data_IF_258815936463
#
_entry.id   IF_258815936463
#
_cell.length_a   1.000
_cell.length_b   1.000
_cell.length_c   1.000
_cell.angle_alpha   90.00
_cell.angle_beta   90.00
_cell.angle_gamma   90.00
#
_symmetry.space_group_name_H-M   'P 1'
#
loop_
_entity.id
_entity.type
_entity.pdbx_description
1 polymer ?
#
# COMPACT_ATOMS: atom_id res chain seq x y z
N UNK A 1 -9.69 -22.86 5.10
CA UNK A 1 -9.13 -21.89 4.12
C UNK A 1 -7.75 -21.73 3.96
N UNK A 2 -7.24 -22.28 3.04
CA UNK A 2 -5.39 -21.48 2.84
C UNK A 2 -5.10 -20.37 2.58
N UNK A 3 -5.44 -19.41 2.94
CA UNK A 3 -4.38 -17.88 2.20
C UNK A 3 -3.25 -17.87 2.51
N UNK A 4 -2.43 -17.48 1.20
CA UNK A 4 -1.44 -17.01 0.65
C UNK A 4 -0.63 -16.23 1.64
N UNK A 5 0.58 -16.43 2.24
CA UNK A 5 1.77 -15.71 3.41
C UNK A 5 1.38 -14.17 2.27
N UNK A 6 2.03 -14.15 1.11
CA UNK A 6 2.26 -12.85 0.54
C UNK A 6 1.48 -12.58 -0.90
N UNK A 7 1.39 -11.04 -0.73
CA UNK A 7 0.85 -10.64 -2.28
C UNK A 7 1.48 -9.38 -2.92
N UNK A 8 1.28 -9.07 -4.42
CA UNK A 8 2.03 -8.27 -4.48
C UNK A 8 1.07 -6.62 -4.26
N UNK A 9 1.66 -5.54 -3.83
CA UNK A 9 1.24 -4.29 -3.83
C UNK A 9 1.60 -3.36 -4.20
N UNK A 10 1.29 -1.71 -4.32
CA UNK A 10 1.70 -0.62 -4.48
C UNK A 10 1.91 -0.02 -2.94
N UNK A 11 3.25 0.46 -2.82
CA UNK A 11 4.05 0.36 -0.90
C UNK A 11 4.36 1.94 -1.33
N UNK A 12 3.45 2.74 0.10
CA UNK A 12 3.75 4.03 0.20
C UNK A 12 5.46 4.72 0.25
N UNK A 13 6.17 4.87 -0.67
CA UNK A 13 7.56 5.52 -0.07
C UNK A 13 7.74 6.43 0.96
N UNK A 14 6.41 7.31 0.92
CA UNK A 14 7.00 8.45 1.73
C UNK A 14 6.10 7.97 3.28
N UNK A 15 6.30 9.10 4.13
CA UNK A 15 5.89 8.57 5.79
C UNK A 15 5.31 9.82 5.93
N UNK A 16 4.25 10.12 6.72
CA UNK A 16 3.28 10.65 7.29
C UNK A 16 3.06 11.99 6.29
N UNK A 17 3.30 13.19 6.89
CA UNK A 17 2.97 14.31 5.82
C UNK A 17 4.12 14.69 5.28
N UNK A 18 4.39 15.30 3.85
CA UNK A 18 5.34 15.71 2.79
C UNK A 18 5.70 16.84 3.57
N UNK A 19 7.20 17.75 3.83
CA UNK A 19 7.81 18.87 3.72
C UNK A 19 8.04 19.77 2.64
N UNK A 20 7.62 19.21 1.36
CA UNK A 20 7.51 19.45 -0.24
C UNK A 20 6.45 19.26 -0.51
N UNK A 21 5.76 20.05 -0.67
CA UNK A 21 4.67 20.02 -1.63
C UNK A 21 4.43 20.49 -3.39
N UNK A 22 3.70 19.72 -3.68
CA UNK A 22 3.83 19.64 -5.03
C UNK A 22 2.79 20.08 -6.13
N UNK A 23 1.33 20.47 -5.49
CA UNK A 23 0.25 20.78 -6.26
C UNK A 23 -0.71 19.68 -5.97
N UNK A 24 -1.42 19.29 -6.80
CA UNK A 24 -2.77 17.81 -7.08
C UNK A 24 -2.14 17.30 -8.13
N UNK A 25 -1.63 18.24 -8.87
CA UNK A 25 -1.24 17.19 -10.29
C UNK A 25 -0.37 15.73 -9.62
N UNK A 26 -0.88 14.53 -10.40
CA UNK A 26 0.21 13.62 -9.96
C UNK A 26 0.83 13.20 -11.05
N UNK A 27 2.10 13.36 -11.34
CA UNK A 27 2.99 13.68 -12.53
C UNK A 27 3.64 12.30 -12.55
N UNK A 28 4.10 11.24 -11.56
CA UNK A 28 4.51 10.24 -11.56
C UNK A 28 3.97 9.13 -10.19
N UNK A 29 4.42 8.30 -10.56
CA UNK A 29 3.81 6.83 -9.19
C UNK A 29 5.10 6.61 -8.30
N UNK A 30 6.27 6.59 -9.08
CA UNK A 30 7.72 5.86 -8.70
C UNK A 30 8.24 7.09 -7.52
N UNK A 31 8.10 8.67 -7.00
CA UNK A 31 8.10 9.12 -6.08
C UNK A 31 7.03 9.02 -4.90
N UNK A 32 6.29 8.84 -5.12
CA UNK A 32 5.22 7.68 -4.25
C UNK A 32 4.78 6.81 -3.63
N UNK A 33 5.15 5.49 -4.64
CA UNK A 33 4.95 4.25 -4.52
C UNK A 33 5.88 3.25 -5.45
N UNK A 34 5.83 2.26 -4.86
CA UNK A 34 6.63 1.49 -5.54
C UNK A 34 5.68 0.01 -5.61
N UNK A 35 6.37 -0.77 -6.31
CA UNK A 35 5.50 -2.15 -6.49
C UNK A 35 6.79 -3.41 -5.78
N UNK A 36 5.57 -3.76 -4.95
CA UNK A 36 6.42 -4.83 -4.35
C UNK A 36 5.51 -5.82 -3.85
N UNK A 37 6.41 -6.75 -3.19
CA UNK A 37 5.85 -8.24 -2.47
C UNK A 37 5.45 -8.22 -0.96
N UNK A 38 4.53 -8.27 -0.14
CA UNK A 38 4.40 -7.97 1.46
C UNK A 38 3.06 -9.04 1.92
N UNK A 39 3.82 -9.76 2.93
CA UNK A 39 2.99 -10.44 3.99
C UNK A 39 1.24 -10.29 3.86
N UNK A 40 0.30 -10.87 3.48
CA UNK A 40 -0.60 -10.58 3.93
C UNK A 40 -1.35 -10.25 5.38
N UNK A 41 -2.71 -9.09 5.31
CA UNK A 41 -2.23 -8.64 6.89
C UNK A 41 -3.70 -9.55 7.02
N UNK A 42 -3.72 -9.77 8.33
CA UNK A 42 -4.75 -10.67 9.23
C UNK A 42 -5.76 -9.95 9.88
N UNK A 43 -6.94 -9.61 9.63
CA UNK A 43 -7.72 -8.78 10.17
C UNK A 43 -8.12 -8.91 11.23
N UNK A 44 -8.66 -7.77 12.39
CA UNK A 44 -8.77 -7.72 13.24
C UNK A 44 -10.81 -8.42 13.54
N UNK A 45 -10.98 -8.13 14.71
CA UNK A 45 -12.71 -8.81 14.91
C UNK A 45 -13.51 -8.29 14.26
N UNK A 46 -13.44 -7.20 13.77
CA UNK A 46 -14.75 -6.29 12.71
C UNK A 46 -13.76 -5.66 11.29
N UNK A 47 -12.91 -6.73 11.25
CA UNK A 47 -12.83 -6.31 9.67
C UNK A 47 -12.44 -7.72 8.77
N UNK A 48 -12.57 -7.29 7.51
CA UNK A 48 -12.40 -8.83 6.74
C UNK A 48 -11.35 -8.45 5.74
N UNK A 49 -10.80 -9.46 5.22
CA UNK A 49 -9.86 -9.35 4.40
C UNK A 49 -10.38 -9.81 2.68
N UNK A 50 -10.17 -8.79 2.01
CA UNK A 50 -10.79 -8.96 0.51
C UNK A 50 -9.70 -9.28 -0.76
N UNK A 51 -10.13 -10.41 -1.43
CA UNK A 51 -9.45 -10.43 -2.67
C UNK A 51 -9.69 -9.36 -3.54
N UNK A 52 -8.87 -8.31 -4.09
CA UNK A 52 -9.37 -7.56 -4.63
C UNK A 52 -9.38 -7.55 -6.38
#
# INVERSE_FOLDING_TARGET
>A
MTLPSEMKALLLTGDGYTKTPSGSALEAMEPYLEQGTIAVPTPRPSQVLIKV
#
